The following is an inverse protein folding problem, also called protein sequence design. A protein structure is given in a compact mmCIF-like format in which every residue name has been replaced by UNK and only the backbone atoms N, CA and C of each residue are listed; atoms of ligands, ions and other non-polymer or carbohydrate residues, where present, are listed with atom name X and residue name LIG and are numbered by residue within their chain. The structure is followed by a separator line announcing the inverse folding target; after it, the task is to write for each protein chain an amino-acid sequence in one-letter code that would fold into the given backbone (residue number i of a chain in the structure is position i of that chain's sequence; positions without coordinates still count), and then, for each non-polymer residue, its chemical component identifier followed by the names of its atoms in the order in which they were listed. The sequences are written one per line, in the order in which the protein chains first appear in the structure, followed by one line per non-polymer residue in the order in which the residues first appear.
data_IF_343135166640
#
_entry.id   IF_343135166640
#
_cell.length_a   1.000
_cell.length_b   1.000
_cell.length_c   1.000
_cell.angle_alpha   90.00
_cell.angle_beta   90.00
_cell.angle_gamma   90.00
#
_symmetry.space_group_name_H-M   'P 1'
#
loop_
_entity.id
_entity.type
_entity.pdbx_description
1 polymer ?
#
# COMPACT_ATOMS: atom_id res chain seq x y z
N UNK A 1 -17.91 0.01 -11.98
CA UNK A 1 -16.60 -0.62 -11.28
C UNK A 1 -15.39 -0.20 -12.10
N UNK A 2 -15.26 -0.67 -13.32
CA UNK A 2 -13.96 -0.59 -14.01
C UNK A 2 -14.03 1.01 -14.15
N UNK A 3 -14.95 1.83 -14.41
CA UNK A 3 -14.71 3.53 -14.48
C UNK A 3 -14.20 3.99 -13.38
N UNK A 4 -14.79 3.22 -12.11
CA UNK A 4 -14.18 3.78 -11.12
C UNK A 4 -12.38 3.52 -10.89
N UNK A 5 -12.64 2.44 -11.00
CA UNK A 5 -11.09 1.91 -10.73
C UNK A 5 -9.89 2.70 -12.10
N UNK A 6 -10.39 3.10 -13.34
CA UNK A 6 -9.89 4.28 -14.39
C UNK A 6 -9.52 5.22 -13.96
N UNK A 7 -10.31 6.26 -12.53
CA UNK A 7 -10.80 7.39 -12.67
C UNK A 7 -9.42 6.76 -11.28
N UNK A 8 -9.42 6.00 -10.77
CA UNK A 8 -8.14 6.23 -9.62
C UNK A 8 -6.96 5.92 -10.14
N UNK A 9 -6.46 5.61 -11.36
CA UNK A 9 -5.32 5.07 -12.01
C UNK A 9 -5.36 6.80 -12.16
N UNK A 10 -6.09 7.13 -13.55
CA UNK A 10 -5.66 8.14 -14.45
C UNK A 10 -5.76 9.34 -13.02
N UNK A 11 -6.07 9.61 -12.67
CA UNK A 11 -5.92 10.90 -11.85
C UNK A 11 -5.13 10.49 -10.68
N UNK A 12 -4.41 9.30 -10.20
CA UNK A 12 -3.73 8.94 -9.52
C UNK A 12 -4.16 9.70 -7.82
N UNK A 13 -5.29 9.33 -7.75
CA UNK A 13 -6.00 9.58 -6.43
C UNK A 13 -6.62 8.06 -6.19
N UNK A 14 -6.90 7.98 -4.13
CA UNK A 14 -7.15 6.89 -3.71
C UNK A 14 -8.44 6.69 -3.36
N UNK A 15 -9.30 7.95 -3.62
CA UNK A 15 -10.70 8.47 -3.50
C UNK A 15 -11.28 8.99 -4.44
N UNK A 16 -12.36 8.89 -4.99
CA UNK A 16 -13.45 9.72 -5.48
C UNK A 16 -14.56 10.15 -5.06
N UNK A 17 -15.23 11.27 -5.55
CA UNK A 17 -16.52 11.61 -5.10
C UNK A 17 -17.77 11.00 -5.90
N UNK A 18 -18.78 10.17 -6.07
CA UNK A 18 -19.59 9.96 -6.04
C UNK A 18 -20.95 10.74 -6.31
N UNK A 19 -21.62 11.43 -7.33
CA UNK A 19 -22.39 12.36 -6.81
C UNK A 19 -24.11 11.73 -7.36
N UNK A 20 -24.90 12.32 -7.18
CA UNK A 20 -26.25 12.18 -7.91
C UNK A 20 -25.82 12.98 -9.13
N UNK A 21 -26.45 12.11 -10.21
CA UNK A 21 -26.87 12.97 -11.73
C UNK A 21 -27.25 14.38 -11.71
N UNK A 22 -28.51 14.21 -10.90
CA UNK A 22 -29.55 15.06 -11.02
C UNK A 22 -29.19 16.38 -10.07
N UNK A 23 -29.40 16.17 -8.79
CA UNK A 23 -29.18 17.06 -7.56
C UNK A 23 -27.39 17.68 -7.91
N UNK A 24 -26.52 16.76 -8.28
CA UNK A 24 -24.98 17.17 -7.63
C UNK A 24 -24.86 16.74 -6.33
N UNK A 25 -25.93 16.14 -5.75
CA UNK A 25 -25.59 16.07 -4.17
C UNK A 25 -24.22 14.64 -4.16
N UNK A 26 -23.91 15.04 -2.82
CA UNK A 26 -22.85 13.97 -2.57
C UNK A 26 -23.22 12.78 -1.95
N UNK A 27 -23.15 11.67 -2.34
CA UNK A 27 -23.87 10.37 -2.56
C UNK A 27 -22.74 9.57 -1.40
N UNK A 28 -21.26 9.49 -1.94
CA UNK A 28 -20.36 8.45 -1.32
C UNK A 28 -19.14 8.56 -1.71
N UNK A 29 -18.24 8.57 -1.09
CA UNK A 29 -16.48 8.60 -1.37
C UNK A 29 -16.02 7.38 -1.07
N UNK A 30 -16.18 6.46 -2.43
CA UNK A 30 -15.64 5.57 -2.78
C UNK A 30 -14.13 5.84 -2.73
N UNK A 31 -13.44 4.69 -2.40
CA UNK A 31 -12.36 4.17 -2.08
C UNK A 31 -11.86 3.01 -2.66
N UNK A 32 -10.12 3.22 -3.38
CA UNK A 32 -9.72 1.50 -3.54
C UNK A 32 -9.84 0.92 -3.25
N UNK A 33 -9.48 0.91 -1.53
CA UNK A 33 -10.05 -0.43 -0.61
C UNK A 33 -11.28 -0.65 -0.66
N UNK A 34 -12.40 -0.31 -0.91
CA UNK A 34 -14.12 -0.69 -1.35
C UNK A 34 -14.20 -1.44 -2.20
N UNK A 35 -13.32 -0.81 -3.42
CA UNK A 35 -13.67 -1.33 -4.78
C UNK A 35 -13.19 -2.43 -5.05
N UNK A 36 -11.23 -3.16 -4.03
CA UNK A 36 -10.88 -3.96 -4.17
C UNK A 36 -11.75 -5.21 -3.01
N UNK A 37 -12.45 -4.80 -1.93
CA UNK A 37 -13.10 -5.72 -1.34
C UNK A 37 -14.42 -6.42 -1.94
N UNK A 38 -15.35 -5.41 -2.97
CA UNK A 38 -15.94 -6.34 -3.72
C UNK A 38 -15.69 -7.18 -4.69
N UNK A 39 -14.22 -6.42 -5.21
CA UNK A 39 -14.13 -7.62 -6.26
C UNK A 39 -13.88 -8.89 -5.68
N UNK A 40 -12.74 -9.03 -4.54
CA UNK A 40 -12.45 -10.10 -3.48
C UNK A 40 -13.09 -10.46 -2.94
N UNK A 41 -14.67 -10.11 -2.74
CA UNK A 41 -15.89 -10.99 -2.53
C UNK A 41 -16.29 -11.58 -3.55
N UNK A 42 -16.82 -11.25 -4.98
CA UNK A 42 -17.07 -11.51 -5.69
C UNK A 42 -16.28 -12.40 -6.69
N UNK A 43 -15.65 -13.11 -5.79
CA UNK A 43 -14.58 -14.54 -6.44
C UNK A 43 -15.84 -15.29 -7.05
N UNK A 44 -15.99 -15.42 -8.27
CA UNK A 44 -16.66 -16.39 -9.00
C UNK A 44 -16.00 -16.93 -10.28
N UNK A 45 -14.89 -16.40 -11.08
CA UNK A 45 -14.54 -17.17 -11.91
C UNK A 45 -12.79 -17.65 -11.20
N UNK A 46 -12.60 -18.96 -11.97
CA UNK A 46 -11.64 -20.02 -11.79
C UNK A 46 -10.05 -19.37 -11.93
N UNK A 47 -10.08 -18.09 -13.16
CA UNK A 47 -8.91 -17.64 -13.08
C UNK A 47 -8.29 -17.00 -11.92
N UNK A 48 -9.49 -15.93 -11.45
CA UNK A 48 -8.83 -14.95 -10.39
C UNK A 48 -8.77 -16.38 -9.36
N UNK A 49 -9.33 -17.24 -8.84
CA UNK A 49 -9.32 -18.09 -7.71
C UNK A 49 -7.90 -18.73 -7.47
N UNK A 50 -7.52 -19.11 -9.08
CA UNK A 50 -5.96 -19.37 -9.70
C UNK A 50 -5.23 -18.26 -9.56
N UNK A 51 -5.28 -17.19 -10.04
CA UNK A 51 -4.09 -16.16 -9.83
C UNK A 51 -4.20 -15.68 -8.01
N UNK A 52 -5.39 -15.42 -7.24
CA UNK A 52 -5.35 -15.44 -5.81
C UNK A 52 -4.20 -16.68 -5.11
N UNK A 53 -4.03 -17.76 -6.02
CA UNK A 53 -3.06 -18.87 -5.37
C UNK A 53 -1.64 -18.88 -5.68
N UNK A 54 -1.62 -17.84 -6.94
CA UNK A 54 -0.14 -17.66 -7.66
C UNK A 54 0.75 -17.30 -6.50
N UNK A 55 2.28 -17.15 -6.43
CA UNK A 55 3.01 -16.75 -5.50
C UNK A 55 3.23 -15.29 -6.06
N UNK A 56 3.41 -14.41 -5.14
CA UNK A 56 3.31 -12.95 -5.43
C UNK A 56 4.44 -12.52 -6.66
N UNK A 57 5.76 -13.10 -6.14
CA UNK A 57 6.65 -12.50 -7.37
C UNK A 57 6.35 -13.35 -8.53
N UNK A 58 5.22 -14.05 -8.71
CA UNK A 58 5.20 -14.50 -10.37
C UNK A 58 3.74 -13.96 -10.63
N UNK A 59 3.27 -12.49 -9.78
CA UNK A 59 1.80 -12.61 -9.86
C UNK A 59 1.68 -11.29 -11.20
N UNK A 60 3.01 -10.58 -11.16
CA UNK A 60 2.79 -9.65 -12.41
C UNK A 60 2.86 -8.35 -11.36
N UNK A 61 2.14 -8.38 -10.26
CA UNK A 61 1.90 -7.29 -9.53
C UNK A 61 3.10 -6.40 -8.59
N UNK A 62 3.36 -5.10 -8.46
CA UNK A 62 3.72 -4.76 -7.58
C UNK A 62 4.72 -3.73 -7.90
N UNK A 63 5.67 -3.25 -7.10
CA UNK A 63 6.97 -2.60 -7.37
C UNK A 63 8.09 -3.18 -7.48
N UNK A 64 8.95 -4.18 -8.32
CA UNK A 64 10.18 -4.89 -8.03
C UNK A 64 11.53 -3.98 -8.19
N UNK A 65 11.27 -3.08 -8.43
CA UNK A 65 13.05 -2.01 -8.23
C UNK A 65 13.04 -1.69 -7.15
N UNK A 66 14.72 -1.77 -7.42
CA UNK A 66 15.41 -1.33 -5.84
C UNK A 66 15.93 0.20 -6.21
N UNK A 67 16.55 0.89 -5.41
CA UNK A 67 16.09 0.37 -4.08
C UNK A 67 14.70 0.93 -3.47
N UNK A 68 13.92 0.20 -2.53
CA UNK A 68 12.67 0.40 -1.72
C UNK A 68 13.01 1.67 -0.87
N UNK A 69 11.96 2.65 -1.16
CA UNK A 69 12.19 3.62 -0.38
C UNK A 69 12.02 3.75 0.98
N UNK A 70 12.77 3.95 1.87
CA UNK A 70 12.92 3.20 3.22
C UNK A 70 13.02 4.66 3.79
N UNK A 71 13.51 4.66 5.18
CA UNK A 71 13.58 5.58 6.68
C UNK A 71 13.87 4.74 7.51
N UNK A 72 15.02 5.19 8.53
CA UNK A 72 15.20 5.01 10.03
C UNK A 72 14.85 4.81 11.01
N UNK A 73 14.52 4.47 12.15
CA UNK A 73 14.35 4.85 13.60
C UNK A 73 14.74 5.63 13.65
N UNK A 74 15.54 6.53 13.43
CA UNK A 74 16.26 7.84 14.24
C UNK A 74 16.16 9.40 13.30
N UNK A 75 15.89 8.95 12.09
CA UNK A 75 15.29 10.06 11.38
C UNK A 75 13.75 11.09 11.50
N UNK A 76 13.60 11.83 11.06
CA UNK A 76 12.60 13.15 11.89
C UNK A 76 11.40 12.68 10.55
N UNK A 77 10.12 13.04 11.66
CA UNK A 77 8.89 12.68 11.06
C UNK A 77 8.75 14.00 10.01
N UNK A 78 10.03 15.28 9.94
CA UNK A 78 9.85 16.12 8.49
C UNK A 78 10.16 15.17 7.29
N UNK A 79 11.32 14.37 7.60
CA UNK A 79 12.43 13.49 6.69
C UNK A 79 11.16 12.41 6.44
N UNK A 80 10.44 11.74 6.72
CA UNK A 80 9.12 10.73 6.30
C UNK A 80 8.51 11.88 5.46
N UNK A 81 7.75 12.99 5.64
CA UNK A 81 6.90 13.73 5.33
C UNK A 81 7.66 14.21 4.06
N UNK A 82 8.50 14.77 4.01
CA UNK A 82 9.37 15.15 3.04
C UNK A 82 9.48 14.07 1.71
N UNK A 83 9.58 12.88 2.20
CA UNK A 83 10.09 11.63 1.42
C UNK A 83 8.21 11.15 0.78
N UNK A 84 7.68 11.13 1.43
CA UNK A 84 6.25 10.59 1.02
C UNK A 84 5.51 11.72 0.40
N UNK A 85 5.89 13.07 0.32
CA UNK A 85 5.31 13.87 -0.42
C UNK A 85 5.75 13.94 -2.04
N UNK A 86 7.10 14.27 -1.92
CA UNK A 86 8.21 14.08 -3.12
C UNK A 86 7.64 12.76 -3.85
N UNK A 87 8.04 11.57 -3.04
CA UNK A 87 7.51 10.27 -3.82
C UNK A 87 5.52 9.80 -4.13
N UNK A 88 5.15 10.96 -3.94
CA UNK A 88 3.77 10.48 -3.86
C UNK A 88 3.29 9.54 -3.18
N UNK A 89 4.07 8.41 -2.21
CA UNK A 89 3.81 7.56 -1.42
C UNK A 89 2.94 8.05 -0.46
N UNK A 90 1.99 6.26 0.10
CA UNK A 90 1.12 6.40 1.13
C UNK A 90 2.01 6.39 2.77
N UNK A 91 2.69 5.29 2.48
CA UNK A 91 3.88 5.25 3.96
C UNK A 91 5.37 5.03 3.16
N UNK A 92 6.16 4.57 4.44
CA UNK A 92 7.38 4.88 3.95
C UNK A 92 7.99 3.08 4.64
N UNK A 93 8.70 2.42 4.26
CA UNK A 93 9.10 1.31 4.72
C UNK A 93 10.32 1.89 6.30
N UNK A 94 10.15 1.39 7.02
CA UNK A 94 11.01 1.77 8.60
C UNK A 94 12.60 0.39 8.37
N UNK A 95 13.23 0.67 8.62
CA UNK A 95 14.09 -0.15 8.54
C UNK A 95 15.40 -0.35 9.55
N UNK A 96 16.33 -1.11 10.23
CA UNK A 96 17.26 -0.94 10.86
C UNK A 96 18.79 -0.54 10.46
N UNK A 97 19.80 -0.62 10.84
CA UNK A 97 20.66 -0.45 11.12
C UNK A 97 21.41 -1.31 9.85
N UNK A 98 20.61 -2.39 10.13
CA UNK A 98 21.34 -3.56 9.18
C UNK A 98 20.90 -3.07 7.56
N UNK A 99 19.79 -2.86 7.22
CA UNK A 99 18.50 -2.35 6.20
C UNK A 99 18.02 -3.16 6.02
N UNK A 100 17.59 -4.36 7.29
CA UNK A 100 16.36 -5.06 7.90
C UNK A 100 14.73 -4.63 7.90
N UNK A 101 13.91 -4.45 7.38
CA UNK A 101 12.54 -4.18 7.07
C UNK A 101 12.25 -4.77 9.07
N UNK A 102 11.57 -3.18 9.77
CA UNK A 102 11.73 -3.17 10.90
C UNK A 102 10.28 -3.01 11.18
N UNK A 103 9.12 -1.90 10.73
CA UNK A 103 8.20 -1.52 10.30
C UNK A 103 7.73 -0.60 9.26
N UNK A 104 6.67 0.28 9.11
CA UNK A 104 6.18 0.67 7.89
C UNK A 104 5.42 2.09 8.98
N UNK A 105 5.89 3.39 8.26
CA UNK A 105 5.46 4.47 8.91
C UNK A 105 4.50 5.16 7.70
N UNK A 106 3.16 5.55 8.05
CA UNK A 106 1.99 5.99 7.48
C UNK A 106 1.81 7.36 8.01
N UNK A 107 0.99 7.78 6.79
CA UNK A 107 0.27 9.56 7.14
C UNK A 107 -0.58 9.52 8.50
N UNK A 108 -0.92 7.92 8.39
CA UNK A 108 -1.93 7.73 9.64
C UNK A 108 -1.29 8.19 11.21
N UNK A 109 -0.47 7.50 11.42
CA UNK A 109 0.47 7.24 12.34
C UNK A 109 1.08 8.81 12.66
N UNK A 110 1.31 9.50 11.72
CA UNK A 110 1.91 10.83 11.91
C UNK A 110 0.89 11.69 12.33
N UNK A 111 -0.51 11.51 11.90
CA UNK A 111 -1.33 12.14 12.07
C UNK A 111 -2.08 12.02 13.35
N UNK A 112 -1.93 11.37 13.81
CA UNK A 112 -2.07 10.33 15.48
C UNK A 112 -1.28 10.39 16.31
N UNK A 113 0.06 10.75 16.00
CA UNK A 113 0.78 11.51 17.06
C UNK A 113 1.05 13.10 17.21
N UNK A 114 0.49 13.60 16.33
CA UNK A 114 0.29 15.19 16.11
C UNK A 114 -0.67 15.59 16.98
N UNK A 115 -1.91 14.94 16.62
CA UNK A 115 -3.30 15.32 17.60
C UNK A 115 -2.95 14.89 19.18
N UNK A 116 -1.89 14.61 19.32
CA UNK A 116 -1.36 13.99 20.46
C UNK A 116 -0.35 15.30 21.27
N UNK A 117 0.42 15.68 19.79
CA UNK A 117 1.42 16.43 20.66
C UNK A 117 1.15 17.64 21.39
N UNK A 118 2.19 18.05 22.25
CA UNK A 118 1.78 19.37 23.38
C UNK A 118 2.26 20.61 22.48
N UNK A 119 3.25 20.53 21.50
CA UNK A 119 3.74 21.40 20.62
C UNK A 119 3.54 21.27 19.20
N UNK A 120 2.81 21.31 18.62
CA UNK A 120 2.33 21.08 17.41
C UNK A 120 3.24 21.52 16.20
N UNK A 121 4.08 23.08 16.27
CA UNK A 121 4.84 23.45 15.36
C UNK A 121 6.05 23.18 15.00
N UNK A 122 6.82 22.63 16.08
CA UNK A 122 8.21 21.57 15.92
C UNK A 122 7.75 20.52 15.56
N UNK A 123 6.63 19.68 16.18
CA UNK A 123 6.46 18.28 16.31
C UNK A 123 7.25 17.57 14.89
N UNK A 124 7.28 18.28 13.61
CA UNK A 124 8.01 16.79 12.66
C UNK A 124 9.17 16.55 12.56
N UNK A 125 10.11 18.05 12.69
CA UNK A 125 11.10 17.92 13.12
C UNK A 125 12.36 17.86 14.34
N UNK A 126 11.26 17.57 15.81
CA UNK A 126 11.70 17.19 17.32
C UNK A 126 11.52 15.87 17.55
N UNK A 127 10.68 15.28 16.30
CA UNK A 127 10.23 13.74 16.94
C UNK A 127 10.84 12.65 15.41
N UNK A 128 11.70 11.93 16.56
CA UNK A 128 11.88 10.64 15.15
C UNK A 128 11.08 9.65 14.84
N UNK A 129 11.43 8.86 13.91
CA UNK A 129 10.30 7.51 13.34
C UNK A 129 10.06 6.95 14.73
N UNK A 130 11.02 6.34 15.48
CA UNK A 130 10.50 5.41 16.63
C UNK A 130 9.27 6.15 17.40
N UNK A 131 9.53 7.03 17.70
CA UNK A 131 8.58 7.79 18.86
C UNK A 131 7.26 7.78 18.12
N UNK A 132 6.80 7.47 17.10
CA UNK A 132 5.53 7.11 16.62
C UNK A 132 5.08 5.63 16.33
N UNK A 133 6.01 4.83 16.08
CA UNK A 133 6.10 2.97 16.12
C UNK A 133 5.30 2.64 16.99
N UNK A 134 4.77 1.73 17.21
CA UNK A 134 4.08 0.72 18.43
C UNK A 134 2.61 1.12 19.01
N UNK A 135 2.09 2.26 18.26
CA UNK A 135 0.68 2.69 18.34
C UNK A 135 -0.82 1.85 17.76
N UNK A 136 0.01 0.67 16.85
CA UNK A 136 -1.05 0.05 16.35
C UNK A 136 -0.04 -1.59 16.39
N UNK A 137 -0.67 -2.76 15.65
CA UNK A 137 0.03 -3.62 15.37
C UNK A 137 0.77 -3.61 14.18
N UNK A 138 2.14 -3.93 14.75
CA UNK A 138 3.42 -4.26 13.68
C UNK A 138 3.04 -4.48 12.10
N UNK A 139 3.64 -3.68 11.17
CA UNK A 139 3.34 -4.01 9.68
C UNK A 139 3.51 -5.83 9.25
N UNK A 140 2.82 -5.99 8.79
CA UNK A 140 2.72 -8.08 8.46
C UNK A 140 3.68 -7.62 6.95
N UNK A 141 4.81 -8.06 6.99
CA UNK A 141 5.46 -8.57 5.75
C UNK A 141 5.61 -9.41 5.22
N UNK A 142 5.48 -9.43 3.90
CA UNK A 142 5.22 -10.60 2.63
C UNK A 142 6.24 -11.70 2.31
N UNK A 143 6.48 -12.81 2.32
CA UNK A 143 7.61 -13.24 1.38
C UNK A 143 7.08 -13.32 -0.37
N UNK A 144 8.12 -13.82 -1.05
CA UNK A 144 8.05 -13.82 -2.49
C UNK A 144 7.56 -14.82 -2.96
N UNK A 145 7.21 -15.68 -2.35
CA UNK A 145 6.16 -17.40 -2.41
C UNK A 145 5.00 -17.04 -1.53
N UNK A 146 4.46 -16.15 -0.96
CA UNK A 146 3.34 -15.85 -0.44
C UNK A 146 2.15 -15.57 -1.42
N UNK A 147 1.30 -15.97 -1.53
CA UNK A 147 -0.07 -16.07 -2.58
C UNK A 147 0.00 -14.50 -2.53
N UNK A 148 -1.12 -14.36 -3.97
CA UNK A 148 -1.52 -13.08 -4.29
C UNK A 148 -2.93 -12.84 -3.14
N UNK A 149 -3.43 -14.01 -2.70
CA UNK A 149 -4.63 -13.75 -1.72
C UNK A 149 -4.38 -13.01 -0.24
N UNK A 150 -2.70 -13.80 0.03
CA UNK A 150 -2.22 -13.29 1.46
C UNK A 150 -1.99 -11.87 1.45
N UNK A 151 -1.56 -11.96 0.15
CA UNK A 151 -1.31 -10.22 -0.23
C UNK A 151 -2.60 -9.29 0.05
N UNK A 152 -3.47 -9.17 -0.84
CA UNK A 152 -5.04 -8.90 -0.73
C UNK A 152 -5.38 -8.94 0.65
N UNK A 153 -5.85 -10.08 1.45
CA UNK A 153 -5.99 -10.06 2.73
C UNK A 153 -5.17 -8.95 4.01
N UNK A 154 -4.09 -8.91 3.76
CA UNK A 154 -3.37 -7.96 4.51
C UNK A 154 -3.17 -6.70 3.85
N UNK A 155 -3.49 -6.10 2.81
CA UNK A 155 -3.64 -4.70 2.76
C UNK A 155 -5.18 -4.54 2.72
N UNK A 156 -5.86 -5.16 2.75
CA UNK A 156 -7.51 -4.89 3.43
C UNK A 156 -7.91 -5.14 4.51
N UNK A 157 -7.43 -5.78 5.47
CA UNK A 157 -7.29 -5.85 6.58
C UNK A 157 -6.80 -4.83 7.42
N UNK A 158 -5.72 -3.94 7.06
CA UNK A 158 -5.33 -3.03 7.84
C UNK A 158 -5.75 -1.88 7.52
N UNK A 159 -6.48 -1.41 8.21
CA UNK A 159 -7.10 0.24 8.45
C UNK A 159 -6.23 1.00 7.91
N UNK A 160 -5.39 1.37 7.86
CA UNK A 160 -4.26 2.93 7.15
C UNK A 160 -3.62 2.75 6.17
N UNK A 161 -2.90 1.30 6.11
CA UNK A 161 -2.10 0.90 5.21
C UNK A 161 -2.70 0.08 3.61
N UNK A 162 -2.24 0.98 2.95
CA UNK A 162 -2.45 0.50 1.50
C UNK A 162 -1.33 -0.28 0.74
N UNK A 163 -0.43 -0.36 1.22
CA UNK A 163 0.60 -0.71 0.79
C UNK A 163 1.18 -1.76 1.51
N UNK A 164 1.88 -3.13 1.16
CA UNK A 164 2.30 -4.08 1.84
C UNK A 164 3.92 -3.83 1.50
N UNK A 165 4.93 -4.47 2.47
CA UNK A 165 6.32 -4.75 1.57
C UNK A 165 6.70 -5.79 1.83
N UNK A 166 7.29 -6.82 0.70
CA UNK A 166 8.02 -7.81 0.46
C UNK A 166 8.95 -7.94 1.18
N UNK A 167 9.44 -8.94 1.83
CA UNK A 167 11.06 -9.41 2.53
C UNK A 167 11.11 -10.71 1.44
N UNK A 168 12.92 -10.91 1.56
CA UNK A 168 13.45 -12.07 1.22
C UNK A 168 13.61 -12.72 2.53
N UNK A 169 14.16 -13.99 2.74
CA UNK A 169 14.36 -14.71 4.08
C UNK A 169 15.46 -14.07 5.35
N UNK A 170 16.24 -13.14 4.58
CA UNK A 170 16.87 -12.47 5.54
C UNK A 170 16.21 -10.69 5.96
N UNK A 171 14.91 -10.85 5.67
CA UNK A 171 14.21 -9.40 6.21
C UNK A 171 14.62 -8.13 5.40
N UNK A 172 15.33 -8.68 4.21
CA UNK A 172 15.60 -7.22 3.19
C UNK A 172 14.56 -7.05 2.10
N UNK A 173 14.32 -6.08 2.28
CA UNK A 173 12.86 -5.35 1.32
C UNK A 173 12.86 -5.75 -0.10
N UNK A 174 12.55 -6.05 -0.83
CA UNK A 174 13.09 -6.42 -2.13
C UNK A 174 11.80 -5.59 -2.88
N UNK A 175 10.77 -5.90 -2.70
CA UNK A 175 9.26 -5.45 -3.60
C UNK A 175 8.55 -4.94 -2.48
N UNK A 176 7.60 -4.11 -3.15
CA UNK A 176 6.30 -3.77 -2.55
C UNK A 176 4.93 -3.38 -3.34
N UNK A 177 3.29 -3.94 -2.67
CA UNK A 177 2.63 -4.07 -3.20
C UNK A 177 1.30 -3.22 -2.60
N UNK A 178 0.78 -2.10 -3.42
CA UNK A 178 -0.29 -1.57 -3.15
C UNK A 178 -1.78 -1.50 -3.55
N UNK A 179 -2.79 -1.05 -2.97
CA UNK A 179 -3.76 -1.22 -3.65
C UNK A 179 -4.34 -0.56 -4.99
N UNK A 180 -3.21 0.17 -5.10
CA UNK A 180 -2.93 0.73 -6.64
C UNK A 180 -2.33 0.24 -7.56
N UNK A 181 -1.50 -0.99 -7.40
CA UNK A 181 -0.87 -1.43 -8.60
C UNK A 181 -1.84 -3.21 -8.68
N UNK A 182 -2.79 -3.30 -7.33
CA UNK A 182 -3.56 -3.99 -7.49
C UNK A 182 -4.56 -3.54 -8.92
N UNK A 183 -5.29 -2.29 -8.47
CA UNK A 183 -6.37 -2.42 -9.49
C UNK A 183 -5.82 -1.82 -10.91
N UNK A 184 -4.69 -1.35 -10.80
CA UNK A 184 -3.89 -0.97 -12.22
C UNK A 184 -3.24 -2.49 -12.88
N UNK A 185 -3.09 -3.52 -12.54
CA UNK A 185 -2.88 -4.89 -12.68
C UNK A 185 -4.41 -5.26 -13.43
N UNK A 186 -4.98 -5.37 -12.42
CA UNK A 186 -6.77 -5.76 -12.75
C UNK A 186 -7.27 -5.30 -14.32
N UNK A 187 -7.12 -4.34 -14.30
CA UNK A 187 -8.01 -2.80 -15.49
C UNK A 187 -6.40 -3.35 -16.87
N UNK A 188 -5.46 -3.22 -16.82
CA UNK A 188 -4.38 -2.61 -18.10
C UNK A 188 -3.35 -3.77 -17.82
N UNK A 189 -3.46 -4.71 -17.38
CA UNK A 189 -2.60 -5.89 -17.82
C UNK A 189 -3.52 -6.96 -18.84
N UNK A 190 -3.09 -7.25 -20.00
CA UNK A 190 -3.66 -7.69 -21.20
C UNK A 190 -4.13 -9.20 -21.05
N UNK A 191 -3.55 -10.00 -19.67
CA UNK A 191 -3.45 -11.43 -19.38
C UNK A 191 -3.36 -10.85 -17.28
N UNK A 192 -3.96 -10.55 -16.65
CA UNK A 192 -4.27 -10.00 -15.40
C UNK A 192 -4.19 -11.59 -14.75
N UNK A 193 -4.44 -12.33 -15.10
CA UNK A 193 -4.88 -13.76 -14.22
C UNK A 193 -3.78 -15.00 -15.03
N UNK A 194 -2.90 -14.58 -16.11
CA UNK A 194 -1.98 -15.66 -15.92
C UNK A 194 -0.75 -15.24 -15.80
N UNK A 195 0.12 -16.66 -15.28
CA UNK A 195 1.75 -16.36 -14.39
C UNK A 195 2.67 -15.61 -15.71
N UNK A 196 3.36 -15.13 -15.01
CA UNK A 196 4.64 -13.90 -16.16
C UNK A 196 5.05 -15.04 -16.68
N UNK A 197 5.47 -15.12 -18.13
CA UNK A 197 5.92 -15.82 -18.81
C UNK A 197 7.75 -15.91 -18.51
N UNK A 198 8.14 -16.91 -17.92
CA UNK A 198 9.66 -16.43 -17.33
C UNK A 198 10.68 -15.59 -18.82
N UNK A 199 11.30 -14.69 -18.28
CA UNK A 199 11.90 -14.34 -19.32
C UNK A 199 13.17 -15.30 -19.56
N UNK A 200 12.86 -15.61 -20.87
CA UNK A 200 14.01 -16.39 -21.19
C UNK A 200 15.70 -16.36 -21.13
#
# INVERSE_FOLDING_TARGET
IIEACEEFCLHRVHRIIVREPQSGDILYLLTIKRVLQAIHKQNRSLHFAQWLSCPIKDSGVGTWERPICSVTLAESLDDVAAKLLAQKLSSLLVVDAEGNAYDVVTKADIAMALMEAPNPQNFLVDTPVSAVLGRRPAAVFIHPQDTVGKVLDAILEANHMRCVFIVDDNQKPIACVSQSDVIAHLIYDEAPFQKPKTPS
#
